data_IF_468681220478
#
_entry.id   IF_468681220478
#
_cell.length_a   1.000
_cell.length_b   1.000
_cell.length_c   1.000
_cell.angle_alpha   90.00
_cell.angle_beta   90.00
_cell.angle_gamma   90.00
#
_symmetry.space_group_name_H-M   'P 1'
#
loop_
_entity.id
_entity.type
_entity.pdbx_description
1 polymer ?
#
# COMPACT_ATOMS: atom_id res chain seq x y z
N UNK A 1 -6.07 -54.56 61.12
CA UNK A 1 -5.60 -55.01 60.52
C UNK A 1 -5.32 -54.24 58.99
N UNK A 2 -4.62 -53.55 59.18
CA UNK A 2 -4.40 -52.66 57.45
C UNK A 2 -5.89 -52.36 56.87
N UNK A 3 -5.86 -50.48 56.72
CA UNK A 3 -6.20 -49.82 56.11
C UNK A 3 -5.19 -48.57 55.54
N UNK A 4 -4.04 -49.00 54.80
CA UNK A 4 -3.04 -47.86 54.11
C UNK A 4 -2.79 -48.68 52.63
N UNK A 5 -2.42 -48.42 51.99
CA UNK A 5 -2.11 -47.01 50.85
C UNK A 5 -2.12 -47.11 49.55
N UNK A 6 -2.15 -45.90 48.89
CA UNK A 6 -1.64 -46.20 47.40
C UNK A 6 -2.21 -44.73 46.51
N UNK A 7 -1.95 -43.56 46.96
CA UNK A 7 -1.73 -42.47 46.47
C UNK A 7 -1.12 -42.69 45.16
N UNK A 8 -1.49 -42.57 44.32
CA UNK A 8 -0.42 -41.90 43.22
C UNK A 8 -1.30 -40.71 41.98
N UNK A 9 -0.62 -39.74 42.54
CA UNK A 9 -0.86 -38.30 42.52
C UNK A 9 -0.45 -37.93 40.85
N UNK A 10 -1.18 -38.03 39.61
CA UNK A 10 -0.88 -37.59 38.53
C UNK A 10 -0.84 -35.68 37.93
N UNK A 11 0.05 -35.44 38.29
CA UNK A 11 0.25 -33.90 38.24
C UNK A 11 -0.03 -34.04 36.83
N UNK A 12 -0.70 -33.55 36.02
CA UNK A 12 -0.19 -32.96 34.78
C UNK A 12 0.17 -31.25 34.50
N UNK A 13 1.78 -31.25 33.92
CA UNK A 13 2.45 -30.00 33.64
C UNK A 13 1.92 -29.81 32.51
N UNK A 14 1.05 -28.56 32.62
CA UNK A 14 0.69 -28.19 31.65
C UNK A 14 1.62 -26.84 31.30
N UNK A 15 2.55 -26.77 30.40
CA UNK A 15 3.28 -25.78 29.23
C UNK A 15 2.96 -24.75 28.62
N UNK A 16 2.11 -24.31 29.35
CA UNK A 16 1.72 -23.21 28.29
C UNK A 16 3.01 -22.48 27.57
N UNK A 17 3.04 -22.95 26.22
CA UNK A 17 4.15 -22.38 25.31
C UNK A 17 3.02 -20.52 24.95
N UNK A 18 3.62 -20.03 25.77
CA UNK A 18 3.47 -18.44 25.47
C UNK A 18 4.11 -18.32 23.84
N UNK A 19 3.67 -18.86 22.96
CA UNK A 19 4.28 -18.55 21.42
C UNK A 19 3.41 -16.87 21.46
N UNK A 20 4.52 -15.80 21.62
CA UNK A 20 4.49 -14.28 21.14
C UNK A 20 4.17 -14.79 19.81
N UNK A 21 3.07 -14.87 19.57
CA UNK A 21 2.37 -14.36 17.89
C UNK A 21 3.09 -12.77 18.37
N UNK A 22 3.96 -12.36 17.51
CA UNK A 22 4.98 -10.74 17.32
C UNK A 22 3.30 -9.97 16.21
N UNK A 23 2.36 -9.53 17.02
CA UNK A 23 1.40 -9.13 16.68
C UNK A 23 2.01 -7.61 15.64
N UNK A 24 1.71 -8.12 14.46
CA UNK A 24 2.27 -7.51 12.86
C UNK A 24 2.21 -6.08 13.25
N UNK A 25 2.81 -5.81 13.03
CA UNK A 25 2.88 -3.56 12.79
C UNK A 25 1.72 -3.58 12.08
N UNK A 26 0.96 -2.41 11.94
CA UNK A 26 0.01 -1.98 10.97
C UNK A 26 0.73 -1.65 9.86
N UNK A 27 2.25 -0.99 9.44
CA UNK A 27 2.80 -1.15 8.20
C UNK A 27 3.07 -2.17 7.69
N UNK A 28 3.42 -3.21 8.20
CA UNK A 28 3.41 -4.70 7.75
C UNK A 28 1.71 -5.16 7.04
N UNK A 29 0.79 -4.63 8.20
CA UNK A 29 -0.16 -5.13 7.22
C UNK A 29 -1.12 -4.29 6.05
N UNK A 30 -0.32 -3.04 5.81
CA UNK A 30 -0.59 -2.89 5.01
C UNK A 30 -0.04 -2.85 3.64
N UNK A 31 1.50 -3.51 3.97
CA UNK A 31 2.11 -3.81 3.15
C UNK A 31 1.32 -5.03 2.45
N UNK A 32 1.03 -6.02 3.47
CA UNK A 32 0.99 -7.51 2.70
C UNK A 32 -0.59 -7.09 1.68
N UNK A 33 -1.42 -6.17 2.30
CA UNK A 33 -2.59 -5.70 1.15
C UNK A 33 -2.46 -5.24 -0.25
N UNK A 34 -1.16 -4.50 0.08
CA UNK A 34 -0.84 -3.97 -1.15
C UNK A 34 -0.03 -4.97 -1.96
N UNK A 35 0.50 -6.20 -1.28
CA UNK A 35 1.46 -6.85 -2.06
C UNK A 35 0.20 -8.05 -2.47
N UNK A 36 -0.70 -8.02 -2.00
CA UNK A 36 -1.93 -8.82 -2.68
C UNK A 36 -2.54 -8.34 -3.65
N UNK A 37 -3.00 -7.24 -3.17
CA UNK A 37 -3.47 -6.54 -4.62
C UNK A 37 -2.90 -6.19 -6.29
N UNK A 38 -1.35 -6.48 -6.16
CA UNK A 38 -0.65 -6.38 -7.04
C UNK A 38 -0.40 -7.45 -7.54
N UNK A 39 -0.24 -8.68 -6.85
CA UNK A 39 -0.73 -9.98 -7.26
C UNK A 39 -1.82 -10.03 -8.48
N UNK A 40 -2.81 -9.80 -7.68
CA UNK A 40 -4.50 -9.81 -8.25
C UNK A 40 -4.89 -9.21 -9.52
N UNK A 41 -3.65 -7.91 -9.39
CA UNK A 41 -3.99 -6.71 -10.73
C UNK A 41 -2.97 -7.25 -12.00
N UNK A 42 -3.13 -6.50 -13.22
CA UNK A 42 -2.39 -6.47 -14.43
C UNK A 42 -0.69 -6.21 -14.37
N UNK A 43 -0.26 -7.17 -14.99
CA UNK A 43 1.42 -6.96 -15.01
C UNK A 43 1.73 -5.52 -15.62
N UNK A 44 2.10 -4.63 -14.56
CA UNK A 44 2.63 -3.28 -14.54
C UNK A 44 3.80 -2.84 -13.66
N UNK A 45 4.94 -3.45 -13.87
CA UNK A 45 6.21 -3.30 -13.44
C UNK A 45 6.19 -2.23 -12.71
N UNK A 46 6.41 -1.01 -13.33
CA UNK A 46 6.60 0.23 -13.20
C UNK A 46 5.28 1.17 -12.65
N UNK A 47 4.17 0.90 -13.01
CA UNK A 47 3.38 1.00 -11.84
C UNK A 47 3.07 0.86 -10.21
N UNK A 48 3.42 -0.48 -10.42
CA UNK A 48 3.32 -1.29 -8.88
C UNK A 48 4.55 -0.50 -8.12
N UNK A 49 6.28 -0.43 -8.89
CA UNK A 49 7.06 -0.02 -8.39
C UNK A 49 6.50 1.30 -7.56
N UNK A 50 6.01 2.29 -8.62
CA UNK A 50 5.51 4.00 -8.22
C UNK A 50 4.27 3.09 -7.35
N UNK A 51 3.44 2.49 -6.85
CA UNK A 51 2.51 2.39 -5.80
C UNK A 51 3.01 2.51 -4.47
N UNK A 52 4.38 1.13 -4.75
CA UNK A 52 5.36 0.41 -3.09
C UNK A 52 5.78 1.85 -2.90
N UNK A 53 6.39 3.22 -3.64
CA UNK A 53 7.28 3.94 -3.28
C UNK A 53 6.20 4.71 -2.80
N UNK A 54 4.95 5.38 -3.50
CA UNK A 54 4.05 6.45 -2.84
C UNK A 54 3.59 5.83 -1.53
N UNK A 55 3.38 4.39 -1.46
CA UNK A 55 2.91 3.90 -0.06
C UNK A 55 3.60 3.71 1.25
N UNK A 56 5.05 3.71 0.70
CA UNK A 56 6.48 3.81 1.93
C UNK A 56 6.39 5.26 2.48
N UNK A 57 6.44 5.76 1.37
CA UNK A 57 6.51 7.41 1.64
C UNK A 57 5.59 7.41 2.53
N UNK A 58 4.26 7.46 2.22
CA UNK A 58 2.78 8.09 2.81
C UNK A 58 2.98 7.52 4.64
N UNK A 59 3.51 5.88 4.41
CA UNK A 59 3.55 5.34 6.17
C UNK A 59 4.79 6.24 6.67
N UNK A 60 5.66 6.27 6.04
CA UNK A 60 6.78 6.96 6.70
C UNK A 60 6.29 8.62 7.18
N UNK A 61 5.87 9.20 6.36
CA UNK A 61 5.72 10.49 6.32
C UNK A 61 3.94 10.74 8.14
N UNK A 62 3.20 9.59 7.80
CA UNK A 62 2.57 9.57 8.79
C UNK A 62 3.16 9.10 10.49
N UNK A 63 4.16 8.54 10.00
CA UNK A 63 4.92 8.28 11.40
C UNK A 63 5.61 9.35 11.89
N UNK A 64 6.74 9.93 10.87
CA UNK A 64 7.03 10.88 11.20
C UNK A 64 6.55 12.71 11.34
N UNK A 65 5.59 12.76 11.16
CA UNK A 65 4.68 14.01 11.70
C UNK A 65 4.31 13.69 13.18
N UNK A 66 4.44 12.65 13.70
CA UNK A 66 4.19 12.79 15.76
C UNK A 66 6.03 12.45 16.07
N UNK A 67 7.42 12.49 15.21
CA UNK A 67 8.19 12.14 15.75
C UNK A 67 8.52 13.73 15.80
N UNK A 68 9.72 13.71 17.03
CA UNK A 68 10.52 15.16 17.35
C UNK A 68 12.09 15.25 16.86
N UNK A 69 12.30 14.12 15.66
CA UNK A 69 13.53 14.15 15.25
C UNK A 69 13.43 13.56 13.66
N UNK A 70 12.58 13.10 13.46
CA UNK A 70 12.51 12.55 11.83
C UNK A 70 11.80 13.66 10.96
N UNK A 71 12.15 13.43 9.99
CA UNK A 71 11.48 14.56 9.28
C UNK A 71 10.63 13.76 7.83
N UNK A 72 9.17 14.11 7.34
CA UNK A 72 8.78 14.02 6.54
C UNK A 72 9.67 13.65 5.13
N UNK A 73 8.85 12.93 4.42
CA UNK A 73 9.45 13.24 3.23
C UNK A 73 8.87 13.98 2.50
N UNK A 74 7.51 13.97 1.93
CA UNK A 74 6.57 14.69 1.22
C UNK A 74 5.88 15.88 2.17
N UNK A 75 5.03 15.80 3.17
CA UNK A 75 4.08 15.87 4.38
C UNK A 75 5.33 17.29 4.95
N UNK A 76 4.81 18.78 4.08
CA UNK A 76 5.86 19.60 5.15
C UNK A 76 6.82 19.98 3.81
N UNK A 77 6.65 19.49 2.95
CA UNK A 77 8.33 19.90 1.84
C UNK A 77 7.56 19.93 0.23
N UNK A 78 8.34 20.50 -0.54
CA UNK A 78 8.05 20.46 -2.40
C UNK A 78 9.05 19.23 -2.24
N UNK A 79 8.19 18.47 -3.35
CA UNK A 79 8.66 16.90 -4.21
C UNK A 79 8.88 16.84 -5.60
N UNK A 80 9.40 16.95 -6.38
CA UNK A 80 8.87 17.12 -7.48
C UNK A 80 7.89 17.76 -8.40
N UNK A 81 8.31 19.34 -7.95
CA UNK A 81 7.28 20.70 -8.07
C UNK A 81 6.03 20.55 -7.43
N UNK A 82 5.51 19.60 -6.65
CA UNK A 82 4.58 19.34 -5.56
C UNK A 82 4.68 20.05 -4.27
N UNK A 83 3.72 20.89 -3.68
CA UNK A 83 4.04 20.99 -2.19
C UNK A 83 3.04 20.63 -1.57
N UNK A 84 3.37 20.00 -0.42
CA UNK A 84 2.08 19.81 0.96
C UNK A 84 2.33 20.47 1.66
N UNK A 85 1.88 21.24 1.90
CA UNK A 85 2.08 22.24 3.29
C UNK A 85 1.87 21.47 4.52
N UNK A 86 2.28 21.50 5.31
CA UNK A 86 2.69 20.48 6.85
C UNK A 86 2.23 21.96 7.95
N UNK A 87 1.79 21.86 8.92
CA UNK A 87 1.71 22.71 9.98
C UNK A 87 2.28 22.54 11.32
N UNK A 88 2.53 20.90 11.40
CA UNK A 88 2.32 20.44 12.64
C UNK A 88 1.35 20.14 12.83
N UNK A 89 0.62 18.89 14.01
CA UNK A 89 -0.55 18.58 14.36
C UNK A 89 0.19 18.58 15.85
N UNK A 90 -1.38 18.39 16.57
CA UNK A 90 -1.55 18.51 18.20
C UNK A 90 -0.96 17.28 18.61
N UNK A 91 -0.38 17.48 19.97
CA UNK A 91 0.13 16.18 20.67
C UNK A 91 -0.89 15.43 20.85
N UNK A 92 -0.81 13.90 20.60
CA UNK A 92 -1.85 12.82 20.71
C UNK A 92 -1.62 12.56 21.86
N UNK A 93 -2.49 11.92 23.39
CA UNK A 93 -2.66 10.93 24.29
C UNK A 93 -1.44 9.95 23.95
N UNK A 94 -1.77 9.25 22.68
CA UNK A 94 -1.39 7.84 22.31
C UNK A 94 -0.47 8.17 20.85
N UNK A 95 0.75 8.31 21.07
CA UNK A 95 1.48 8.32 19.61
C UNK A 95 1.59 7.60 19.14
N UNK A 96 1.93 6.32 19.70
CA UNK A 96 1.51 5.06 18.52
C UNK A 96 0.36 5.01 17.64
N UNK A 97 -0.57 4.77 18.95
CA UNK A 97 -2.03 4.65 18.43
C UNK A 97 -2.55 5.77 17.10
N UNK A 98 -1.83 7.40 17.08
CA UNK A 98 -1.89 7.95 16.60
C UNK A 98 -1.07 7.46 14.92
N UNK A 99 0.17 7.24 15.27
CA UNK A 99 0.69 6.85 13.90
C UNK A 99 -0.19 5.21 12.82
N UNK A 100 -0.43 4.84 13.86
CA UNK A 100 -1.01 3.87 13.68
C UNK A 100 -2.50 3.93 12.50
N UNK A 101 -3.06 4.96 13.15
CA UNK A 101 -4.38 5.26 12.30
C UNK A 101 -4.29 6.07 11.52
N UNK A 102 -3.39 7.24 10.96
CA UNK A 102 -2.78 7.83 10.41
C UNK A 102 -2.15 7.28 9.14
N UNK A 103 -1.00 5.85 9.25
CA UNK A 103 -0.89 5.37 8.38
C UNK A 103 -1.73 4.44 7.77
N UNK A 104 -3.02 4.23 8.46
CA UNK A 104 -4.17 3.25 7.94
C UNK A 104 -5.10 4.24 6.81
N UNK A 105 -5.38 5.47 7.28
CA UNK A 105 -6.19 6.30 6.30
C UNK A 105 -5.39 6.36 5.20
N UNK A 106 -4.24 7.14 5.33
CA UNK A 106 -3.40 7.20 4.37
C UNK A 106 -3.17 6.04 3.00
N UNK A 107 -3.28 5.40 3.91
CA UNK A 107 -3.17 3.61 2.92
C UNK A 107 -4.30 3.54 2.25
N UNK A 108 -5.70 3.50 2.98
CA UNK A 108 -6.88 2.91 2.19
C UNK A 108 -6.87 3.71 1.47
N UNK A 109 -6.91 4.77 1.69
CA UNK A 109 -7.05 6.22 0.22
C UNK A 109 -6.22 6.08 -0.93
N UNK A 110 -5.04 5.53 -0.25
CA UNK A 110 -4.01 5.73 -1.27
C UNK A 110 -4.04 4.56 -2.49
N UNK A 111 -4.75 3.14 -1.58
CA UNK A 111 -4.64 2.00 -2.03
C UNK A 111 -6.33 2.11 -3.20
N UNK A 112 -7.19 2.23 -2.54
CA UNK A 112 -8.43 2.83 -3.26
C UNK A 112 -8.08 3.04 -4.36
N UNK A 113 -7.79 4.13 -4.40
CA UNK A 113 -7.44 5.10 -5.42
C UNK A 113 -6.55 4.35 -6.55
N UNK A 114 -5.53 3.73 -6.66
CA UNK A 114 -4.37 2.91 -7.23
C UNK A 114 -5.27 1.86 -7.90
N UNK A 115 -5.56 1.25 -6.86
CA UNK A 115 -6.46 -0.34 -8.01
C UNK A 115 -7.54 0.00 -8.36
N UNK A 116 -8.32 0.75 -8.42
CA UNK A 116 -9.75 1.54 -8.71
C UNK A 116 -10.32 0.57 -9.99
N UNK A 117 -9.17 0.38 -11.32
CA UNK A 117 -9.32 -0.08 -12.27
C UNK A 117 -8.46 -1.31 -12.31
N UNK A 118 -8.38 -1.84 -11.26
CA UNK A 118 -7.76 -3.35 -11.12
C UNK A 118 -8.64 -4.57 -11.63
N UNK A 119 -8.81 -5.06 -12.56
CA UNK A 119 -9.72 -6.32 -12.96
C UNK A 119 -10.15 -7.38 -11.71
N UNK A 120 -9.55 -7.28 -10.66
CA UNK A 120 -9.92 -7.88 -8.97
C UNK A 120 -10.07 -6.67 -7.78
N UNK A 121 -10.59 -5.59 -8.35
CA UNK A 121 -11.44 -3.99 -7.60
C UNK A 121 -11.62 -4.78 -6.24
N UNK A 122 -12.75 -5.77 -6.65
CA UNK A 122 -13.37 -5.79 -5.84
C UNK A 122 -12.91 -6.79 -4.66
N UNK A 123 -12.18 -7.62 -4.37
CA UNK A 123 -11.46 -8.25 -3.93
C UNK A 123 -10.39 -7.24 -2.88
N UNK A 124 -9.86 -6.46 -3.74
CA UNK A 124 -9.00 -5.13 -2.86
C UNK A 124 -9.67 -4.51 -1.91
N UNK A 125 -10.91 -3.57 -2.28
CA UNK A 125 -11.42 -3.57 -1.90
C UNK A 125 -12.31 -4.12 -0.58
N UNK A 126 -12.61 -4.92 -0.31
CA UNK A 126 -12.87 -5.83 0.76
C UNK A 126 -11.86 -6.14 1.47
N UNK A 127 -10.72 -6.34 1.09
CA UNK A 127 -9.25 -6.61 1.53
C UNK A 127 -9.04 -5.08 2.60
N UNK A 128 -9.09 -3.82 1.80
CA UNK A 128 -9.33 -2.79 2.97
C UNK A 128 -10.00 -2.49 3.70
N UNK A 129 -11.25 -2.58 3.52
CA UNK A 129 -12.41 -1.97 3.93
C UNK A 129 -12.29 -2.99 5.65
N UNK A 130 -12.18 -4.13 5.40
CA UNK A 130 -12.08 -5.30 6.39
C UNK A 130 -10.94 -5.05 7.37
N UNK A 131 -9.54 -4.79 6.63
CA UNK A 131 -8.55 -4.38 7.68
C UNK A 131 -8.83 -2.96 8.43
N UNK A 132 -9.31 -1.94 7.78
CA UNK A 132 -9.96 -0.85 8.53
C UNK A 132 -10.69 -1.27 9.83
N UNK A 133 -11.71 -2.25 9.11
CA UNK A 133 -13.11 -2.42 10.23
C UNK A 133 -11.85 -3.53 11.63
N UNK A 134 -11.07 -4.28 10.93
CA UNK A 134 -10.23 -5.18 11.95
C UNK A 134 -9.32 -4.18 12.97
N UNK A 135 -8.67 -3.08 12.69
CA UNK A 135 -8.14 -2.43 13.21
C UNK A 135 -9.25 -1.56 14.22
N UNK A 136 -10.28 -1.60 14.18
CA UNK A 136 -11.17 -0.65 14.50
C UNK A 136 -11.60 0.92 14.02
N UNK A 137 -11.08 1.28 13.08
CA UNK A 137 -11.17 2.25 12.00
C UNK A 137 -12.49 2.01 11.45
N UNK A 138 -13.38 3.49 11.48
CA UNK A 138 -14.08 3.89 10.75
C UNK A 138 -13.75 4.64 9.42
N UNK A 139 -13.78 3.95 8.31
CA UNK A 139 -13.23 3.88 6.95
C UNK A 139 -14.08 5.14 6.10
N UNK A 140 -15.27 5.87 6.80
CA UNK A 140 -16.01 6.46 6.13
C UNK A 140 -15.56 8.28 6.61
N UNK A 141 -14.55 8.20 7.88
CA UNK A 141 -14.15 9.24 8.09
C UNK A 141 -13.09 9.92 6.86
N UNK A 142 -13.96 10.76 5.95
CA UNK A 142 -12.80 11.39 4.99
C UNK A 142 -12.56 13.14 5.36
N UNK A 143 -12.49 13.78 6.54
CA UNK A 143 -12.18 14.90 6.53
C UNK A 143 -10.56 14.91 6.38
N UNK A 144 -9.71 16.02 6.00
CA UNK A 144 -8.44 16.02 5.68
C UNK A 144 -7.92 17.04 6.97
N UNK A 145 -8.82 17.71 7.56
CA UNK A 145 -8.29 18.83 8.59
C UNK A 145 -7.66 18.10 9.94
N UNK A 146 -6.47 17.83 9.77
CA UNK A 146 -5.78 17.39 10.48
C UNK A 146 -4.95 17.86 12.30
N UNK A 147 -5.61 19.64 11.80
CA UNK A 147 -5.21 20.24 12.74
C UNK A 147 -6.46 20.29 13.76
N UNK A 148 -7.44 19.41 13.30
CA UNK A 148 -8.66 19.33 14.72
C UNK A 148 -7.57 18.28 15.39
N UNK A 149 -6.82 17.51 15.47
CA UNK A 149 -5.82 16.46 15.88
C UNK A 149 -6.05 15.13 15.93
N UNK A 150 -7.33 14.67 15.06
CA UNK A 150 -7.77 13.81 14.37
C UNK A 150 -6.64 13.01 13.42
N UNK A 151 -5.94 11.64 13.98
CA UNK A 151 -5.19 11.08 12.81
C UNK A 151 -5.97 11.03 11.83
N UNK A 152 -6.93 9.81 12.04
CA UNK A 152 -7.41 9.51 10.73
C UNK A 152 -7.69 10.89 9.35
N UNK A 153 -7.52 11.91 9.94
CA UNK A 153 -7.63 13.30 8.97
C UNK A 153 -6.31 13.59 8.87
N UNK A 154 -5.27 13.43 9.54
CA UNK A 154 -4.02 13.38 8.60
C UNK A 154 -3.69 12.50 7.46
N UNK A 155 -3.60 11.55 8.42
CA UNK A 155 -4.12 10.13 7.16
C UNK A 155 -4.52 10.36 5.65
N UNK A 156 -5.73 11.09 5.49
CA UNK A 156 -6.40 10.99 4.99
C UNK A 156 -5.70 12.53 4.03
N UNK A 157 -5.51 13.29 4.88
CA UNK A 157 -4.51 14.53 3.95
C UNK A 157 -3.25 14.54 3.03
N UNK A 158 -2.23 13.50 3.87
CA UNK A 158 -1.51 12.96 3.37
C UNK A 158 -1.55 11.80 2.26
N UNK A 159 -2.75 10.67 1.61
CA UNK A 159 -3.26 10.69 0.86
C UNK A 159 -3.14 11.41 0.09
N UNK A 160 -4.10 12.39 0.27
CA UNK A 160 -4.43 13.44 -1.17
C UNK A 160 -3.19 14.31 -1.56
N UNK A 161 -2.38 14.87 -0.86
CA UNK A 161 -0.88 14.78 -1.18
C UNK A 161 -0.03 13.75 -2.12
N UNK A 162 -0.36 12.44 -1.72
CA UNK A 162 0.30 11.65 -2.59
C UNK A 162 -0.10 11.80 -3.83
N UNK A 163 -1.31 11.46 -3.50
CA UNK A 163 -2.38 11.03 -5.23
C UNK A 163 -1.95 12.58 -6.02
N UNK A 164 -2.15 13.66 -5.57
CA UNK A 164 -1.95 15.32 -6.09
C UNK A 164 -0.28 15.00 -7.12
N UNK A 165 0.72 14.87 -6.09
CA UNK A 165 1.52 15.04 -6.74
C UNK A 165 2.29 13.87 -7.57
N UNK A 166 1.40 12.32 -7.63
CA UNK A 166 1.59 11.50 -8.47
C UNK A 166 0.75 11.94 -9.92
N UNK A 167 -0.09 12.91 -10.12
CA UNK A 167 -0.57 13.29 -10.81
C UNK A 167 -0.18 14.19 -11.94
N UNK A 168 0.94 14.61 -11.28
CA UNK A 168 1.98 15.67 -11.87
C UNK A 168 3.17 15.12 -11.93
N UNK A 169 3.62 13.69 -11.89
CA UNK A 169 4.53 13.20 -11.67
C UNK A 169 5.19 13.18 -12.84
N UNK A 170 4.87 12.85 -13.87
CA UNK A 170 4.88 12.82 -15.34
C UNK A 170 4.18 11.29 -15.87
N UNK A 171 4.28 10.38 -14.86
CA UNK A 171 3.50 9.13 -15.15
C UNK A 171 2.38 8.95 -16.32
N UNK A 172 1.73 9.82 -16.44
CA UNK A 172 0.66 9.77 -17.30
C UNK A 172 -0.83 9.29 -16.65
N UNK A 173 -0.45 9.18 -15.35
CA UNK A 173 -1.59 8.43 -14.63
C UNK A 173 -2.75 8.72 -15.08
N UNK A 174 -3.62 9.85 -15.01
CA UNK A 174 -5.12 10.17 -16.02
C UNK A 174 -4.89 9.27 -17.19
N UNK A 175 -4.21 8.94 -17.71
CA UNK A 175 -4.68 8.57 -19.10
C UNK A 175 -4.17 7.05 -18.99
N UNK A 176 -4.05 6.46 -17.88
CA UNK A 176 -3.84 4.98 -17.66
C UNK A 176 -2.29 4.35 -18.24
N UNK A 177 -1.26 5.29 -18.36
CA UNK A 177 0.19 5.55 -18.01
C UNK A 177 0.41 5.22 -19.32
N UNK A 178 -0.34 5.47 -20.61
CA UNK A 178 -0.28 5.42 -21.97
C UNK A 178 0.63 6.00 -22.40
N UNK A 179 1.49 5.11 -23.02
CA UNK A 179 2.78 5.80 -24.32
C UNK A 179 2.81 7.18 -24.81
N UNK A 180 3.28 8.19 -24.93
CA UNK A 180 2.96 9.04 -25.26
C UNK A 180 4.28 9.88 -26.82
N UNK A 181 5.37 9.13 -26.14
CA UNK A 181 6.11 9.90 -27.09
C UNK A 181 6.77 8.56 -28.35
N UNK A 182 7.26 7.48 -27.63
CA UNK A 182 7.59 6.55 -28.06
C UNK A 182 6.80 5.60 -29.32
N UNK A 183 7.55 5.90 -30.68
CA UNK A 183 6.42 5.01 -31.46
C UNK A 183 7.06 3.47 -31.96
N UNK A 184 6.41 2.36 -32.07
CA UNK A 184 7.34 0.90 -32.88
C UNK A 184 7.53 1.45 -34.26
N UNK A 185 8.36 0.91 -34.64
CA UNK A 185 8.50 1.01 -36.17
C UNK A 185 8.50 -0.42 -36.76
N UNK A 186 8.55 -0.94 -36.26
CA UNK A 186 8.53 -2.49 -36.44
C UNK A 186 6.59 -3.40 -36.41
N UNK A 187 6.20 -3.90 -36.80
CA UNK A 187 4.74 -4.58 -36.97
C UNK A 187 4.91 -5.60 -35.93
N UNK A 188 3.97 -5.50 -34.99
CA UNK A 188 3.80 -7.26 -34.06
C UNK A 188 4.38 -8.25 -34.42
N UNK A 189 5.10 -9.30 -33.80
CA UNK A 189 5.82 -9.98 -33.66
C UNK A 189 4.09 -11.40 -33.54
N UNK A 190 3.73 -11.75 -34.95
CA UNK A 190 3.18 -13.09 -34.61
C UNK A 190 3.94 -14.40 -33.91
N UNK A 191 3.32 -14.77 -32.48
CA UNK A 191 4.39 -15.65 -31.83
C UNK A 191 3.45 -16.94 -31.98
N UNK A 192 2.27 -17.03 -32.56
CA UNK A 192 2.47 -18.63 -33.45
C UNK A 192 3.12 -18.98 -34.92
N UNK A 193 3.37 -17.90 -35.49
CA UNK A 193 4.58 -18.64 -36.58
C UNK A 193 5.57 -18.59 -36.60
N UNK A 194 6.20 -19.28 -36.70
CA UNK A 194 7.80 -19.95 -36.85
C UNK A 194 8.12 -18.89 -36.81
N UNK A 195 9.09 -18.61 -36.50
CA UNK A 195 10.28 -17.14 -37.16
C UNK A 195 9.88 -16.11 -37.29
N UNK A 196 11.26 -14.93 -37.53
CA UNK A 196 10.42 -13.58 -38.01
C UNK A 196 11.20 -13.14 -39.21
N UNK A 197 11.26 -14.04 -40.17
CA UNK A 197 11.92 -13.62 -41.33
C UNK A 197 11.51 -11.98 -41.96
N UNK A 198 10.27 -11.33 -41.47
CA UNK A 198 9.84 -10.27 -42.15
C UNK A 198 9.64 -8.93 -40.72
N UNK A 199 10.88 -8.99 -40.21
CA UNK A 199 11.00 -7.78 -39.45
C UNK A 199 12.12 -7.00 -40.45
N UNK A 200 10.97 -5.71 -40.27
CA UNK A 200 11.91 -4.18 -41.19
C UNK A 200 12.93 -3.83 -40.40
N UNK A 201 13.07 -3.60 -39.58
CA UNK A 201 14.28 -2.93 -38.63
C UNK A 201 15.12 -3.85 -37.36
N UNK A 202 15.99 -4.47 -37.62
CA UNK A 202 16.50 -5.36 -36.64
C UNK A 202 17.12 -4.58 -35.48
N UNK A 203 17.42 -3.38 -35.69
CA UNK A 203 17.96 -2.77 -34.76
C UNK A 203 17.01 -1.77 -33.94
N UNK A 204 15.62 -2.12 -33.71
CA UNK A 204 14.75 -1.63 -33.87
C UNK A 204 13.71 -2.63 -32.71
N UNK A 205 13.31 -2.15 -31.61
CA UNK A 205 11.90 -3.08 -30.75
C UNK A 205 11.33 -3.56 -31.89
N UNK A 206 10.54 -5.01 -31.43
CA UNK A 206 9.57 -5.53 -31.86
C UNK A 206 8.49 -6.06 -30.88
N UNK A 207 7.60 -5.24 -30.62
CA UNK A 207 6.02 -5.95 -29.67
C UNK A 207 5.51 -7.22 -29.90
N UNK A 208 5.62 -7.88 -29.37
CA UNK A 208 4.73 -9.23 -29.40
C UNK A 208 3.36 -9.35 -29.46
N UNK A 209 2.90 -9.65 -29.91
CA UNK A 209 1.37 -10.52 -30.06
C UNK A 209 1.31 -11.74 -29.17
N UNK A 210 0.63 -11.17 -28.03
CA UNK A 210 0.51 -12.32 -26.87
C UNK A 210 -1.12 -12.22 -27.29
N UNK A 211 -1.80 -13.41 -27.99
CA UNK A 211 -3.37 -13.79 -27.82
C UNK A 211 -3.71 -13.74 -26.42
N UNK A 212 -5.09 -12.66 -26.22
CA UNK A 212 -5.68 -12.92 -24.88
C UNK A 212 -6.06 -14.82 -25.28
N UNK A 213 -5.83 -15.33 -24.36
CA UNK A 213 -6.43 -16.08 -23.42
C UNK A 213 -7.86 -16.10 -23.09
#
# INVERSE_FOLDING_TARGET
MIRYLFLSLVASIFVTTLGFAQNESVARKWNEALLQSIREDFARPPVHARNLFHTSMAMYDAWAAYDTVAKPYLLGNTVSGYTCPFEGVPTPANIEAAREQAMSFAMFRILLQRFALSPNFFAAYFRYTGLMTELGYDFDISSTNYQSGSPAALGNYIAQCVLQMGLQDGANEQFNYAIQYYQTVNTPLVMADPGNPNIGDPNRWQRLTLEAA
#
